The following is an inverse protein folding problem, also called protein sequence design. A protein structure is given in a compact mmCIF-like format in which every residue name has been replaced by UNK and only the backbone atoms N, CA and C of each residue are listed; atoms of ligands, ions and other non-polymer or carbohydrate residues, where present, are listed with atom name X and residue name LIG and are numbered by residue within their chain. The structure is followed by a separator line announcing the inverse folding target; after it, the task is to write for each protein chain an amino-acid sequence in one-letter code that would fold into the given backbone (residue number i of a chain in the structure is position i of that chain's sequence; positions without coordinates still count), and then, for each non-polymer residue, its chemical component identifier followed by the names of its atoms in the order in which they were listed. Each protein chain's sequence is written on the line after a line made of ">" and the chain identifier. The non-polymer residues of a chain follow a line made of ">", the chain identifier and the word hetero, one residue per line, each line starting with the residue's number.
data_IF_427187481880
#
_entry.id   IF_427187481880
#
_cell.length_a   1.000
_cell.length_b   1.000
_cell.length_c   1.000
_cell.angle_alpha   90.00
_cell.angle_beta   90.00
_cell.angle_gamma   90.00
#
_symmetry.space_group_name_H-M   'P 1'
#
loop_
_entity.id
_entity.type
_entity.pdbx_description
1 polymer ?
#
# COMPACT_ATOMS: atom_id res chain seq x y z
N UNK A 1 -1.89 4.95 -30.60
CA UNK A 1 -1.03 4.57 -29.50
C UNK A 1 -0.57 3.63 -29.24
N UNK A 2 0.88 3.81 -29.24
CA UNK A 2 1.69 2.17 -29.12
C UNK A 2 0.90 1.27 -27.50
N UNK A 3 0.72 0.04 -27.39
CA UNK A 3 0.18 -0.47 -26.03
C UNK A 3 1.37 -0.20 -25.35
N UNK A 4 1.19 0.63 -23.98
CA UNK A 4 2.37 0.30 -22.92
C UNK A 4 2.57 -1.64 -22.39
N UNK A 5 1.34 -2.18 -22.40
CA UNK A 5 1.34 -3.16 -22.27
C UNK A 5 1.57 -4.02 -23.75
N UNK A 6 2.43 -5.45 -22.97
CA UNK A 6 3.06 -6.26 -24.00
C UNK A 6 1.68 -7.38 -24.77
N UNK A 7 1.54 -7.30 -25.99
CA UNK A 7 0.33 -8.61 -26.29
C UNK A 7 0.57 -10.10 -25.64
N UNK A 8 1.61 -10.01 -25.48
CA UNK A 8 2.42 -11.33 -25.61
C UNK A 8 3.52 -11.94 -24.49
N UNK A 9 3.21 -11.13 -23.42
CA UNK A 9 4.40 -11.38 -22.21
C UNK A 9 3.64 -10.31 -20.79
N UNK A 10 3.93 -11.71 -19.52
CA UNK A 10 3.05 -10.88 -18.94
C UNK A 10 4.03 -9.56 -18.47
N UNK A 11 3.49 -8.79 -17.97
CA UNK A 11 3.88 -7.48 -17.13
C UNK A 11 3.85 -7.39 -15.55
N UNK A 12 4.85 -7.34 -14.88
CA UNK A 12 5.10 -7.63 -13.77
C UNK A 12 5.15 -6.03 -13.21
N UNK A 13 5.05 -5.34 -12.11
CA UNK A 13 5.00 -4.27 -11.29
C UNK A 13 5.48 -4.65 -10.00
N UNK A 14 6.16 -4.23 -9.10
CA UNK A 14 6.53 -3.92 -7.86
C UNK A 14 6.72 -2.47 -7.11
N UNK A 15 6.38 -2.78 -5.59
CA UNK A 15 6.57 -2.01 -4.88
C UNK A 15 7.48 -1.90 -4.04
N UNK A 16 8.49 -1.29 -3.73
CA UNK A 16 9.64 -1.72 -2.69
C UNK A 16 9.77 -0.25 -1.51
N UNK A 17 9.77 -1.01 -0.75
CA UNK A 17 9.85 -0.28 0.86
C UNK A 17 11.79 0.14 1.02
N UNK A 18 11.82 0.67 1.95
CA UNK A 18 13.07 0.97 2.66
C UNK A 18 13.61 -0.12 3.65
N UNK A 19 14.83 -0.57 3.39
CA UNK A 19 14.85 -2.05 4.40
C UNK A 19 14.72 -2.06 5.73
N UNK A 20 15.25 -1.38 6.60
CA UNK A 20 14.82 -0.77 7.43
C UNK A 20 13.66 -0.36 8.62
N UNK A 21 12.98 0.60 7.27
CA UNK A 21 11.43 0.30 8.04
C UNK A 21 10.76 -0.78 7.11
N UNK A 22 10.78 -1.14 6.08
CA UNK A 22 10.59 -2.50 6.05
C UNK A 22 10.82 -3.68 7.45
N UNK A 23 12.04 -3.98 8.05
CA UNK A 23 11.99 -4.48 9.26
C UNK A 23 11.00 -4.23 10.44
N UNK A 24 10.97 -2.86 10.36
CA UNK A 24 10.18 -2.41 11.41
C UNK A 24 8.78 -2.96 11.43
N UNK A 25 8.30 -2.88 10.24
CA UNK A 25 6.82 -3.16 9.93
C UNK A 25 6.38 -4.26 9.96
N UNK A 26 7.51 -4.88 8.95
CA UNK A 26 6.79 -6.56 9.28
C UNK A 26 6.77 -7.31 10.93
N UNK A 27 8.21 -6.88 11.70
CA UNK A 27 8.25 -6.80 13.15
C UNK A 27 6.85 -6.89 13.87
N UNK A 28 6.35 -5.46 13.53
CA UNK A 28 5.24 -5.02 14.12
C UNK A 28 3.83 -5.03 13.46
N UNK A 29 3.69 -5.76 12.14
CA UNK A 29 2.35 -6.40 11.66
C UNK A 29 2.56 -7.56 11.59
N UNK A 30 3.27 -8.51 11.78
CA UNK A 30 3.07 -10.12 12.72
C UNK A 30 2.64 -10.25 13.58
N UNK A 31 3.47 -9.27 14.73
CA UNK A 31 2.85 -8.83 16.17
C UNK A 31 1.77 -8.67 16.56
N UNK A 32 0.97 -7.50 15.68
CA UNK A 32 -0.40 -7.03 15.75
C UNK A 32 -1.16 -8.65 15.31
N UNK A 33 -0.88 -8.67 14.05
CA UNK A 33 -1.97 -9.84 13.36
C UNK A 33 -1.97 -10.88 14.53
N UNK A 34 -0.94 -11.47 15.03
CA UNK A 34 -0.79 -12.94 15.85
C UNK A 34 -1.20 -12.29 17.49
N UNK A 35 -1.31 -11.01 17.96
CA UNK A 35 -1.85 -10.90 18.80
C UNK A 35 -3.59 -11.16 18.89
N UNK A 36 -4.08 -10.53 17.81
CA UNK A 36 -5.15 -11.00 17.71
C UNK A 36 -6.09 -12.40 18.01
N UNK A 37 -5.28 -13.45 17.78
CA UNK A 37 -5.62 -14.40 17.95
C UNK A 37 -5.40 -14.92 19.92
N UNK A 38 -4.92 -13.97 20.65
CA UNK A 38 -4.94 -14.37 22.07
C UNK A 38 -6.39 -13.95 22.82
N UNK A 39 -7.71 -13.40 22.25
CA UNK A 39 -8.73 -13.70 22.26
C UNK A 39 -9.19 -15.48 22.42
N UNK A 40 -8.74 -16.28 22.00
CA UNK A 40 -8.53 -17.49 22.16
C UNK A 40 -7.81 -17.71 23.63
N UNK A 41 -8.90 -19.22 24.61
CA UNK A 41 -8.27 -19.67 26.07
C UNK A 41 -6.69 -19.95 25.76
N UNK A 42 -6.75 -20.77 24.22
CA UNK A 42 -5.02 -21.72 24.27
C UNK A 42 -4.75 -21.63 22.40
N UNK A 43 -3.64 -22.10 22.79
CA UNK A 43 -3.26 -21.90 21.18
C UNK A 43 -3.80 -22.93 20.25
N UNK A 44 -4.32 -24.02 20.73
CA UNK A 44 -4.98 -24.96 20.19
C UNK A 44 -6.29 -24.56 19.68
N UNK A 45 -7.42 -23.67 20.60
CA UNK A 45 -8.51 -23.23 20.37
C UNK A 45 -8.40 -22.37 19.17
N UNK A 46 -7.18 -21.55 18.94
CA UNK A 46 -7.14 -20.26 18.08
C UNK A 46 -6.31 -20.86 17.03
N UNK A 47 -5.77 -22.20 16.77
CA UNK A 47 -5.03 -23.12 15.07
C UNK A 47 -6.24 -23.76 14.79
N UNK A 48 -7.43 -24.18 15.79
CA UNK A 48 -8.40 -24.89 14.84
C UNK A 48 -9.62 -23.39 14.79
N UNK A 49 -10.02 -23.13 15.57
CA UNK A 49 -10.61 -21.62 14.66
C UNK A 49 -10.20 -20.69 13.15
N UNK A 50 -8.78 -20.21 13.46
CA UNK A 50 -8.09 -20.50 12.22
C UNK A 50 -8.20 -20.82 10.77
N UNK A 51 -7.76 -22.07 11.26
CA UNK A 51 -8.40 -22.68 10.31
C UNK A 51 -9.59 -23.64 9.35
N UNK A 52 -10.70 -23.19 10.31
CA UNK A 52 -11.88 -23.36 10.23
C UNK A 52 -12.53 -22.46 8.96
N UNK A 53 -11.63 -21.02 9.90
CA UNK A 53 -12.45 -19.81 9.16
C UNK A 53 -11.94 -19.38 7.48
N UNK A 54 -10.34 -19.94 7.30
CA UNK A 54 -9.83 -20.04 6.12
C UNK A 54 -10.41 -20.95 5.10
N UNK A 55 -10.93 -22.28 5.99
CA UNK A 55 -12.04 -22.91 4.73
C UNK A 55 -12.99 -22.67 4.15
N UNK A 56 -13.77 -21.35 4.44
CA UNK A 56 -15.31 -20.97 4.90
C UNK A 56 -15.01 -19.44 4.27
N UNK A 57 -14.32 -19.13 4.36
CA UNK A 57 -14.10 -17.66 4.04
C UNK A 57 -13.70 -17.84 2.29
N UNK A 58 -14.59 -16.50 1.49
CA UNK A 58 -13.73 -16.44 0.14
C UNK A 58 -12.94 -15.84 -0.37
N UNK A 59 -12.99 -14.94 0.76
CA UNK A 59 -11.37 -14.18 0.47
C UNK A 59 -10.22 -14.81 1.25
N UNK A 60 -9.07 -13.95 0.75
CA UNK A 60 -7.63 -14.11 0.69
C UNK A 60 -7.57 -14.11 2.46
N UNK A 61 -6.97 -14.94 3.06
CA UNK A 61 -6.36 -14.37 4.49
C UNK A 61 -4.99 -13.99 4.46
N UNK A 62 -5.00 -13.15 5.96
CA UNK A 62 -3.48 -12.46 5.98
C UNK A 62 -2.75 -14.13 6.06
N UNK A 63 -3.43 -15.05 6.60
CA UNK A 63 -2.37 -16.30 6.74
C UNK A 63 -2.20 -17.27 5.45
N UNK A 64 -2.75 -16.57 4.61
CA UNK A 64 -2.88 -17.32 2.98
C UNK A 64 -1.54 -16.50 2.70
N UNK A 65 -1.07 -15.47 3.11
CA UNK A 65 0.00 -14.76 2.35
C UNK A 65 1.04 -14.95 2.55
N UNK A 66 2.29 -14.45 1.53
CA UNK A 66 3.71 -14.84 2.32
C UNK A 66 3.97 -13.38 2.45
N UNK A 67 4.57 -12.94 3.76
CA UNK A 67 5.42 -13.78 4.29
C UNK A 67 4.40 -14.33 5.71
N UNK A 68 3.09 -13.67 5.97
CA UNK A 68 2.60 -13.39 6.81
C UNK A 68 2.00 -14.74 7.04
N UNK A 69 1.99 -15.74 6.30
CA UNK A 69 1.50 -17.28 6.10
C UNK A 69 2.70 -17.74 7.16
N UNK A 70 3.74 -17.41 7.22
CA UNK A 70 4.62 -18.05 8.36
C UNK A 70 5.29 -17.47 9.55
N UNK A 71 5.34 -15.86 9.59
CA UNK A 71 5.54 -15.08 10.61
C UNK A 71 3.92 -14.77 11.56
N UNK A 72 2.93 -14.75 10.83
CA UNK A 72 1.93 -14.98 11.99
C UNK A 72 1.51 -15.94 12.80
N UNK A 73 1.79 -17.62 12.33
CA UNK A 73 1.80 -18.33 13.26
C UNK A 73 2.84 -18.16 14.21
N UNK A 74 4.31 -18.31 13.89
CA UNK A 74 5.31 -17.82 14.39
C UNK A 74 5.19 -16.87 15.52
N UNK A 75 4.96 -15.60 15.52
CA UNK A 75 4.43 -14.73 16.28
C UNK A 75 3.37 -15.52 17.68
N UNK A 76 2.42 -15.84 16.90
CA UNK A 76 1.13 -16.28 17.95
C UNK A 76 1.68 -17.49 18.47
N UNK A 77 2.60 -18.20 18.42
CA UNK A 77 2.82 -18.97 19.13
C UNK A 77 3.68 -18.36 20.62
N UNK A 78 4.91 -17.98 20.10
CA UNK A 78 5.90 -16.47 21.08
C UNK A 78 4.65 -16.06 22.03
N UNK A 79 3.55 -15.53 21.40
CA UNK A 79 2.59 -14.43 22.34
C UNK A 79 1.81 -15.50 23.15
N UNK A 80 1.54 -16.28 22.55
CA UNK A 80 0.56 -17.16 23.65
C UNK A 80 1.52 -18.30 24.82
N UNK A 81 2.51 -18.02 24.59
CA UNK A 81 4.27 -18.69 25.53
C UNK A 81 4.32 -17.32 26.33
N UNK A 82 4.38 -16.64 25.81
CA UNK A 82 4.19 -15.19 27.01
C UNK A 82 3.45 -15.53 27.52
N UNK A 83 2.38 -15.03 27.25
CA UNK A 83 0.83 -14.57 28.26
C UNK A 83 0.56 -15.92 29.19
N UNK A 84 1.11 -17.32 28.93
CA UNK A 84 0.79 -18.47 29.63
C UNK A 84 1.86 -18.53 30.99
N UNK A 85 3.74 -17.97 30.50
CA UNK A 85 4.15 -17.68 31.38
C UNK A 85 3.46 -16.52 32.50
N UNK A 86 3.21 -15.37 31.71
CA UNK A 86 3.12 -13.96 32.87
C UNK A 86 2.20 -14.86 33.56
N UNK A 87 0.89 -15.65 33.54
CA UNK A 87 -0.12 -16.17 34.11
C UNK A 87 0.08 -16.86 35.32
N UNK A 88 1.20 -17.91 34.93
CA UNK A 88 2.53 -18.39 36.15
C UNK A 88 2.90 -17.32 37.15
N UNK A 89 3.90 -16.56 36.32
CA UNK A 89 4.59 -15.79 37.34
C UNK A 89 3.74 -15.00 38.15
N UNK A 90 2.82 -14.33 38.13
CA UNK A 90 1.98 -13.48 38.29
C UNK A 90 1.79 -12.26 37.81
N UNK A 91 1.53 -11.34 37.93
CA UNK A 91 1.13 -9.81 37.81
C UNK A 91 2.49 -8.90 38.29
N UNK A 92 4.01 -9.31 37.28
CA UNK A 92 5.01 -8.36 36.78
C UNK A 92 4.66 -6.77 36.83
N UNK A 93 4.28 -5.32 37.40
CA UNK A 93 4.42 -4.37 36.50
C UNK A 93 5.68 -4.03 36.15
N UNK A 94 5.99 -4.05 34.79
CA UNK A 94 6.92 -3.61 33.58
C UNK A 94 6.85 -2.09 33.47
N UNK A 95 7.22 -1.14 33.90
CA UNK A 95 7.53 -0.18 33.94
C UNK A 95 8.44 0.20 32.47
N UNK A 96 8.65 -0.86 31.31
CA UNK A 96 9.48 -0.19 30.34
C UNK A 96 8.82 0.35 29.13
N UNK A 97 9.30 1.73 29.00
CA UNK A 97 8.70 2.57 27.55
C UNK A 97 9.36 2.07 26.14
N UNK A 98 10.23 1.32 25.96
CA UNK A 98 10.68 0.65 24.88
C UNK A 98 9.90 -0.50 24.27
N UNK A 99 8.85 0.18 23.37
CA UNK A 99 8.09 -0.86 22.49
C UNK A 99 8.76 -2.24 21.96
N UNK A 100 10.12 -2.11 21.78
CA UNK A 100 10.82 -2.99 21.16
C UNK A 100 11.75 -3.93 21.69
N UNK A 101 11.64 -3.64 23.21
CA UNK A 101 12.05 -4.68 24.15
C UNK A 101 11.02 -4.92 25.81
N UNK A 102 10.21 -5.47 24.64
CA UNK A 102 8.99 -5.80 25.95
C UNK A 102 9.05 -7.29 25.96
N UNK A 103 10.19 -8.07 26.62
CA UNK A 103 10.32 -9.93 26.64
C UNK A 103 9.36 -10.10 27.49
N UNK A 104 8.58 -9.61 28.42
CA UNK A 104 7.02 -10.32 29.08
C UNK A 104 6.35 -10.33 28.05
N UNK A 105 5.91 -9.07 27.38
CA UNK A 105 4.56 -9.27 26.33
C UNK A 105 5.00 -9.39 25.11
N UNK A 106 6.09 -9.56 24.23
CA UNK A 106 6.30 -9.51 23.24
C UNK A 106 7.79 -10.03 22.70
N UNK A 107 8.05 -10.62 22.10
CA UNK A 107 9.42 -10.69 21.61
C UNK A 107 10.19 -9.51 21.39
N UNK A 108 11.33 -9.66 21.98
CA UNK A 108 12.02 -8.38 21.94
C UNK A 108 12.53 -7.73 19.71
N UNK A 109 12.83 -6.69 19.63
CA UNK A 109 13.21 -6.50 18.24
C UNK A 109 14.48 -7.32 18.12
N UNK A 110 15.57 -7.19 19.21
CA UNK A 110 17.10 -7.81 18.53
C UNK A 110 16.83 -9.22 18.36
N UNK A 111 16.07 -10.16 19.56
CA UNK A 111 15.81 -11.61 19.09
C UNK A 111 15.02 -11.29 17.98
N UNK A 112 13.41 -10.99 17.61
CA UNK A 112 13.04 -11.23 16.67
C UNK A 112 14.20 -11.21 15.02
N UNK A 113 14.90 -10.34 14.95
CA UNK A 113 16.02 -10.33 13.65
C UNK A 113 17.16 -10.92 13.64
N UNK A 114 17.73 -11.83 15.05
CA UNK A 114 18.10 -13.15 15.10
C UNK A 114 17.76 -14.15 15.08
N UNK A 115 16.26 -13.90 15.28
CA UNK A 115 15.68 -15.58 15.14
C UNK A 115 15.94 -15.77 14.03
N UNK A 116 16.18 -17.45 13.57
CA UNK A 116 15.93 -18.34 12.13
C UNK A 116 14.58 -18.09 11.32
N UNK A 117 13.71 -17.86 11.91
CA UNK A 117 12.95 -17.76 10.99
C UNK A 117 12.80 -15.81 10.45
N UNK A 118 13.69 -15.42 11.07
CA UNK A 118 13.83 -13.64 10.33
C UNK A 118 14.64 -13.66 9.53
N UNK A 119 15.75 -14.93 9.89
CA UNK A 119 16.92 -14.84 8.74
C UNK A 119 16.22 -15.54 7.22
N UNK A 120 16.19 -16.61 7.56
CA UNK A 120 15.05 -17.05 6.62
C UNK A 120 13.73 -16.30 5.73
N UNK A 121 13.14 -15.68 6.18
CA UNK A 121 11.99 -14.73 5.78
C UNK A 121 11.99 -13.35 5.69
N UNK A 122 13.00 -12.82 6.53
CA UNK A 122 12.68 -11.36 6.64
C UNK A 122 14.07 -10.96 5.79
N UNK A 123 15.35 -11.17 5.95
CA UNK A 123 16.62 -10.62 5.87
C UNK A 123 16.46 -11.17 4.25
N UNK A 124 17.13 -9.50 3.47
CA UNK A 124 17.06 -9.48 2.43
C UNK A 124 15.55 -10.36 1.39
N UNK A 125 14.75 -10.07 1.77
CA UNK A 125 13.46 -10.39 1.64
C UNK A 125 12.97 -10.03 0.26
N UNK A 126 13.28 -8.55 -0.29
CA UNK A 126 13.02 -7.56 -1.47
C UNK A 126 13.92 -8.38 -2.42
N UNK A 127 14.76 -8.40 -2.24
CA UNK A 127 16.14 -8.99 -3.02
C UNK A 127 15.46 -10.04 -3.53
N UNK A 128 15.24 -11.65 -2.53
CA UNK A 128 14.64 -12.88 -2.82
C UNK A 128 13.59 -12.77 -3.45
N UNK A 129 12.72 -12.11 -3.40
CA UNK A 129 11.48 -11.48 -3.61
C UNK A 129 11.44 -11.48 -5.48
N UNK A 130 12.30 -10.41 -5.46
CA UNK A 130 11.99 -9.75 -6.82
C UNK A 130 13.07 -10.63 -7.87
N UNK A 131 14.12 -11.87 -7.10
CA UNK A 131 14.59 -12.74 -7.80
C UNK A 131 14.24 -13.76 -8.22
N UNK A 132 12.76 -14.13 -7.34
CA UNK A 132 11.84 -15.68 -7.21
C UNK A 132 13.00 -16.44 -6.49
N UNK A 133 13.34 -16.12 -5.48
CA UNK A 133 14.29 -17.20 -4.72
C UNK A 133 13.73 -17.05 -3.01
N UNK A 134 12.02 -16.76 -2.99
CA UNK A 134 11.93 -17.06 -1.52
C UNK A 134 11.29 -17.91 -1.22
N UNK A 135 11.55 -18.37 0.29
CA UNK A 135 10.78 -19.66 0.85
C UNK A 135 9.42 -20.24 0.14
N UNK A 136 8.85 -19.00 -0.54
CA UNK A 136 7.35 -19.35 -1.19
C UNK A 136 7.73 -19.67 -2.95
N UNK A 137 9.09 -19.73 -3.13
CA UNK A 137 9.30 -20.50 -4.65
C UNK A 137 8.89 -22.01 -4.94
N UNK A 138 7.99 -22.12 -6.14
CA UNK A 138 7.47 -23.45 -6.65
C UNK A 138 9.36 -24.13 -7.09
N UNK A 139 10.36 -23.97 -6.92
CA UNK A 139 11.24 -24.66 -7.16
C UNK A 139 12.28 -24.92 -6.26
N UNK A 140 12.50 -26.34 -6.16
CA UNK A 140 12.87 -26.68 -4.94
C UNK A 140 14.91 -26.09 -4.70
N UNK A 141 15.37 -25.66 -5.90
CA UNK A 141 16.14 -25.20 -6.28
C UNK A 141 16.54 -23.70 -5.85
N UNK A 142 15.39 -22.92 -5.62
CA UNK A 142 15.43 -22.02 -5.21
C UNK A 142 15.72 -21.27 -3.56
N UNK A 143 15.25 -22.73 -2.83
CA UNK A 143 15.39 -22.66 -1.33
C UNK A 143 16.89 -23.15 -1.27
N UNK A 144 17.69 -24.14 -1.96
CA UNK A 144 18.92 -24.28 -2.40
C UNK A 144 19.64 -23.09 -2.27
N UNK A 145 19.36 -22.59 -3.38
CA UNK A 145 19.95 -20.88 -3.68
C UNK A 145 20.22 -20.17 -2.42
N UNK A 146 19.03 -19.95 -2.08
CA UNK A 146 18.95 -18.79 -1.10
C UNK A 146 19.41 -20.01 0.15
N UNK A 147 19.45 -20.51 0.63
CA UNK A 147 20.58 -21.07 1.84
C UNK A 147 21.81 -20.65 1.03
N UNK A 148 21.89 -21.39 0.44
CA UNK A 148 23.15 -20.82 0.19
C UNK A 148 24.08 -19.64 -0.26
N UNK A 149 23.19 -18.66 -0.53
CA UNK A 149 23.28 -17.14 -0.17
C UNK A 149 23.73 -16.68 1.42
N UNK A 150 22.58 -16.89 1.72
CA UNK A 150 22.62 -16.78 3.89
C UNK A 150 23.92 -17.22 4.38
N UNK A 151 24.28 -18.63 3.75
CA UNK A 151 26.13 -18.83 4.58
C UNK A 151 27.49 -18.15 3.39
N UNK A 152 26.92 -17.95 2.36
CA UNK A 152 28.14 -17.27 1.46
C UNK A 152 27.65 -15.91 1.20
N UNK A 153 27.85 -14.82 1.71
CA UNK A 153 27.46 -13.83 1.11
C UNK A 153 28.04 -13.09 -0.02
N UNK A 154 28.90 -13.30 -0.49
CA UNK A 154 29.87 -13.35 -1.47
C UNK A 154 28.73 -13.78 -2.68
N UNK A 155 27.67 -14.64 -2.73
CA UNK A 155 27.03 -15.55 -3.87
C UNK A 155 25.50 -14.69 -3.79
N UNK A 156 25.51 -13.72 -2.62
CA UNK A 156 24.03 -12.52 -2.95
C UNK A 156 24.39 -11.28 -3.99
N UNK A 157 25.42 -10.96 -4.37
CA UNK A 157 26.15 -10.37 -5.70
C UNK A 157 25.31 -10.60 -6.57
N UNK A 158 25.77 -12.32 -7.10
CA UNK A 158 24.71 -12.41 -8.43
C UNK A 158 23.31 -12.67 -8.10
N UNK A 159 22.56 -12.82 -7.19
CA UNK A 159 21.29 -12.54 -7.21
C UNK A 159 21.00 -11.21 -6.86
N UNK A 160 21.58 -10.51 -6.40
CA UNK A 160 21.35 -8.88 -6.64
C UNK A 160 21.46 -8.25 -8.18
N UNK A 161 22.73 -8.88 -8.94
CA UNK A 161 22.49 -8.90 -10.32
C UNK A 161 21.16 -9.57 -10.83
N UNK A 162 21.00 -10.61 -10.75
CA UNK A 162 19.53 -11.17 -11.15
C UNK A 162 18.36 -10.07 -11.14
N UNK A 163 18.61 -9.62 -9.76
CA UNK A 163 17.07 -8.84 -9.41
C UNK A 163 17.06 -7.60 -9.96
N UNK A 164 18.22 -6.41 -9.73
CA UNK A 164 18.33 -5.25 -10.59
C UNK A 164 18.08 -5.24 -11.81
N UNK A 165 18.02 -6.67 -12.67
CA UNK A 165 18.11 -6.67 -14.06
C UNK A 165 16.55 -7.13 -14.32
N UNK A 166 15.92 -7.95 -13.29
CA UNK A 166 14.41 -7.67 -13.35
C UNK A 166 13.97 -6.33 -13.22
N UNK A 167 14.01 -5.98 -12.17
CA UNK A 167 13.79 -4.81 -11.70
C UNK A 167 13.71 -3.47 -13.27
N UNK A 168 14.59 -3.83 -13.84
CA UNK A 168 14.56 -3.11 -15.45
C UNK A 168 14.02 -2.89 -16.10
N UNK A 169 13.50 -4.52 -16.40
CA UNK A 169 12.61 -5.18 -17.03
C UNK A 169 10.76 -5.00 -16.33
N UNK A 170 10.73 -4.75 -15.24
CA UNK A 170 9.10 -4.52 -14.76
C UNK A 170 8.81 -3.31 -15.50
N UNK A 171 7.50 -3.18 -15.58
CA UNK A 171 6.48 -2.08 -16.10
C UNK A 171 6.59 -0.94 -14.89
N UNK A 172 6.60 -1.47 -13.70
CA UNK A 172 6.27 0.13 -12.96
C UNK A 172 7.37 -0.46 -11.62
N UNK A 173 8.03 0.65 -11.30
CA UNK A 173 8.68 -0.04 -10.11
C UNK A 173 8.43 1.38 -8.96
N UNK A 174 7.69 1.17 -8.18
CA UNK A 174 7.05 2.35 -6.91
C UNK A 174 8.13 2.36 -5.89
N UNK A 175 7.67 3.37 -5.09
CA UNK A 175 8.48 3.29 -3.38
C UNK A 175 7.18 3.09 -2.63
N UNK A 176 7.07 2.69 -1.66
CA UNK A 176 6.38 2.62 -0.67
C UNK A 176 6.16 4.22 0.13
N UNK A 177 7.41 4.94 0.49
CA UNK A 177 7.55 6.21 1.20
C UNK A 177 6.70 7.00 0.45
N UNK A 178 7.15 7.03 -0.78
CA UNK A 178 5.85 7.69 -2.18
C UNK A 178 4.72 7.22 -2.18
N UNK A 179 3.95 6.90 -1.45
CA UNK A 179 3.12 5.40 -1.74
C UNK A 179 2.07 6.18 -2.70
N UNK A 180 1.68 8.14 -2.55
CA UNK A 180 0.86 8.31 -3.48
C UNK A 180 1.03 8.67 -4.98
N UNK A 181 2.65 9.55 -4.73
CA UNK A 181 3.09 9.42 -5.99
C UNK A 181 2.94 7.86 -6.98
N UNK A 182 3.35 7.02 -6.05
CA UNK A 182 3.67 6.08 -6.68
C UNK A 182 2.36 5.26 -7.09
N UNK A 183 1.36 5.41 -6.63
CA UNK A 183 -0.12 4.96 -7.12
C UNK A 183 -0.58 6.04 -8.40
N UNK A 184 -0.34 7.17 -8.25
CA UNK A 184 -0.63 8.46 -9.18
C UNK A 184 0.26 7.44 -10.54
N UNK A 185 1.45 7.73 -10.36
CA UNK A 185 2.23 6.60 -11.58
C UNK A 185 1.68 5.97 -12.28
N UNK A 186 1.71 4.85 -11.43
CA UNK A 186 0.76 3.80 -11.52
C UNK A 186 -0.22 3.76 -12.46
N UNK A 187 -0.94 5.27 -11.95
CA UNK A 187 -2.65 5.18 -12.74
C UNK A 187 -2.16 5.80 -14.29
N UNK A 188 -1.00 6.44 -14.20
CA UNK A 188 -0.90 7.34 -15.31
C UNK A 188 0.13 6.55 -16.59
N UNK A 189 0.31 5.40 -15.95
CA UNK A 189 1.17 4.19 -16.73
C UNK A 189 -0.17 3.20 -17.17
N UNK A 190 -0.74 2.44 -16.07
CA UNK A 190 -1.69 1.24 -16.38
C UNK A 190 -3.06 1.97 -16.41
N UNK A 191 -3.29 2.52 -15.45
CA UNK A 191 -4.66 2.95 -15.34
C UNK A 191 -5.16 3.55 -16.54
N UNK A 192 -4.86 4.75 -17.29
CA UNK A 192 -5.17 5.24 -18.53
C UNK A 192 -4.78 4.17 -19.20
N UNK A 193 -4.55 3.28 -19.72
CA UNK A 193 -4.14 1.85 -20.76
C UNK A 193 -5.62 1.26 -20.68
N UNK A 194 -5.74 0.88 -19.26
CA UNK A 194 -6.89 0.01 -18.99
C UNK A 194 -8.31 0.68 -19.26
N UNK A 195 -8.39 2.19 -18.72
CA UNK A 195 -9.71 3.04 -19.02
C UNK A 195 -9.72 3.43 -20.80
N UNK A 196 -8.25 3.12 -21.35
CA UNK A 196 -9.01 3.21 -22.95
C UNK A 196 -9.13 1.94 -23.64
N UNK A 197 -9.15 1.00 -23.30
CA UNK A 197 -9.80 -0.25 -23.37
C UNK A 197 -11.00 -0.80 -22.95
N UNK A 198 -11.33 -0.37 -21.73
CA UNK A 198 -12.30 -0.67 -21.50
C UNK A 198 -13.67 0.56 -22.48
N UNK A 199 -13.18 1.64 -22.77
CA UNK A 199 -13.70 2.69 -23.73
C UNK A 199 -13.98 2.66 -24.80
N UNK A 200 -13.60 1.34 -25.69
CA UNK A 200 -13.42 0.77 -27.34
C UNK A 200 -14.56 -0.03 -27.26
N UNK A 201 -15.45 0.76 -28.21
CA UNK A 201 -16.85 -0.12 -28.30
C UNK A 201 -16.52 -1.38 -29.34
N UNK A 202 -16.97 -2.70 -28.91
CA UNK A 202 -16.66 -3.98 -28.69
C UNK A 202 -16.58 -4.85 -30.81
N UNK A 203 -15.76 -3.97 -31.30
CA UNK A 203 -15.62 -4.85 -32.70
C UNK A 203 -14.90 -6.21 -32.56
N UNK A 204 -16.16 -7.40 -32.73
CA UNK A 204 -15.44 -8.62 -32.74
C UNK A 204 -14.53 -9.04 -31.38
N UNK A 205 -14.92 -10.02 -30.65
CA UNK A 205 -14.73 -11.11 -29.91
C UNK A 205 -15.70 -12.31 -30.47
N UNK A 206 -15.28 -13.40 -31.17
CA UNK A 206 -16.29 -14.54 -30.90
C UNK A 206 -16.31 -15.14 -29.95
N UNK A 207 -17.69 -14.71 -29.52
CA UNK A 207 -18.28 -15.84 -28.27
C UNK A 207 -17.62 -17.41 -28.27
N UNK A 208 -16.61 -17.80 -27.89
CA UNK A 208 -16.19 -19.27 -27.48
C UNK A 208 -17.09 -18.91 -25.72
N UNK A 209 -17.64 -20.10 -25.77
CA UNK A 209 -18.61 -20.20 -24.50
C UNK A 209 -17.59 -20.36 -22.90
N UNK A 210 -19.08 -20.67 -22.32
CA UNK A 210 -19.01 -20.28 -20.86
C UNK A 210 -17.84 -20.70 -19.99
N UNK A 211 -17.25 -20.65 -18.99
CA UNK A 211 -16.99 -20.64 -17.42
C UNK A 211 -16.61 -20.04 -16.41
N UNK A 212 -16.41 -19.28 -15.48
CA UNK A 212 -15.97 -18.29 -14.67
C UNK A 212 -16.21 -16.71 -14.71
N UNK A 213 -17.68 -16.52 -14.50
CA UNK A 213 -17.19 -14.74 -13.99
C UNK A 213 -17.18 -14.91 -12.19
N UNK A 214 -16.16 -14.98 -12.68
CA UNK A 214 -15.50 -14.21 -10.76
C UNK A 214 -16.27 -13.07 -10.40
N UNK A 215 -17.63 -12.82 -10.27
CA UNK A 215 -17.75 -11.57 -9.50
C UNK A 215 -16.87 -11.09 -8.89
N UNK A 216 -15.99 -10.27 -8.58
CA UNK A 216 -15.49 -9.68 -7.36
C UNK A 216 -16.20 -8.92 -6.74
N UNK A 217 -17.02 -9.40 -5.50
CA UNK A 217 -17.64 -9.02 -4.61
C UNK A 217 -16.56 -8.63 -3.79
N UNK A 218 -16.46 -6.92 -3.27
CA UNK A 218 -15.52 -6.36 -2.18
C UNK A 218 -16.50 -6.95 -0.88
N UNK A 219 -15.64 -8.16 -0.77
CA UNK A 219 -16.66 -8.76 0.37
C UNK A 219 -15.90 -8.47 1.06
N UNK A 220 -15.74 -7.62 2.79
CA UNK A 220 -14.83 -6.91 3.79
C UNK A 220 -14.21 -8.57 4.52
N UNK A 221 -13.47 -9.02 4.47
CA UNK A 221 -13.05 -10.03 5.36
C UNK A 221 -13.41 -10.35 6.33
N UNK A 222 -14.41 -11.18 6.66
CA UNK A 222 -15.27 -11.20 7.74
C UNK A 222 -14.75 -11.15 9.11
N UNK A 223 -15.22 -11.07 10.03
CA UNK A 223 -15.72 -11.48 11.45
C UNK A 223 -15.12 -12.35 12.34
N UNK A 224 -14.26 -12.03 13.02
CA UNK A 224 -14.85 -12.67 14.45
C UNK A 224 -14.47 -11.60 15.62
N UNK A 225 -15.17 -11.09 15.46
CA UNK A 225 -15.39 -10.10 17.24
C UNK A 225 -16.97 -11.06 17.26
N UNK A 226 -17.04 -11.74 18.62
CA UNK A 226 -17.98 -12.21 19.59
C UNK A 226 -17.76 -11.52 21.00
N UNK A 227 -18.22 -10.47 21.31
CA UNK A 227 -18.51 -10.46 22.39
C UNK A 227 -20.49 -9.84 22.61
N UNK A 228 -21.63 -10.35 23.54
CA UNK A 228 -22.59 -9.78 23.48
C UNK A 228 -22.65 -8.27 23.78
N UNK A 229 -23.90 -7.60 23.22
CA UNK A 229 -24.00 -6.52 24.07
C UNK A 229 -25.70 -6.45 23.47
N UNK A 230 -26.31 -6.08 24.08
CA UNK A 230 -27.80 -5.80 23.70
C UNK A 230 -28.14 -4.52 22.86
N UNK A 231 -29.71 -4.74 22.17
CA UNK A 231 -29.78 -4.22 20.68
C UNK A 231 -29.64 -2.69 21.47
N UNK A 232 -28.76 -1.79 19.99
CA UNK A 232 -29.75 -0.28 20.00
C UNK A 232 -29.71 -0.30 18.31
N UNK A 233 -30.88 -0.27 18.16
CA UNK A 233 -31.63 -0.24 16.75
C UNK A 233 -31.12 1.97 16.49
N UNK A 234 -30.38 1.72 15.13
CA UNK A 234 -30.17 2.96 14.63
C UNK A 234 -29.77 3.23 13.34
N UNK A 235 -30.51 3.50 12.91
CA UNK A 235 -30.51 3.45 11.37
C UNK A 235 -29.35 3.60 10.15
N UNK A 236 -29.14 2.67 9.86
CA UNK A 236 -28.31 3.23 8.01
C UNK A 236 -29.04 2.73 7.30
N UNK A 237 -30.07 3.56 6.65
CA UNK A 237 -31.02 3.32 6.00
C UNK A 237 -29.95 3.28 4.22
N UNK A 238 -29.34 2.75 4.08
CA UNK A 238 -29.17 2.49 2.38
C UNK A 238 -30.00 1.50 1.73
N UNK A 239 -30.86 1.96 1.10
CA UNK A 239 -31.64 1.26 0.04
C UNK A 239 -31.32 0.05 -0.55
N UNK A 240 -31.16 -0.93 -0.71
CA UNK A 240 -30.94 -1.79 -2.05
C UNK A 240 -31.40 -1.79 -2.85
N UNK A 241 -30.72 -0.86 -4.23
CA UNK A 241 -31.08 -0.96 -5.77
C UNK A 241 -30.30 -2.18 -6.31
N UNK A 242 -31.37 -2.93 -6.11
CA UNK A 242 -31.03 -3.80 -7.57
C UNK A 242 -31.95 -3.34 -8.53
N UNK A 243 -31.19 -2.95 -9.46
CA UNK A 243 -31.19 -3.35 -10.93
C UNK A 243 -29.86 -2.99 -11.81
N UNK A 244 -29.51 -3.91 -12.95
CA UNK A 244 -28.17 -3.54 -13.54
C UNK A 244 -28.27 -2.66 -14.61
N UNK A 245 -27.88 -1.60 -14.39
CA UNK A 245 -27.28 -0.62 -15.37
C UNK A 245 -25.74 -0.69 -15.30
N UNK A 246 -25.18 -1.28 -15.87
CA UNK A 246 -23.98 -1.20 -15.64
C UNK A 246 -23.15 0.58 -16.09
N UNK A 247 -23.24 1.54 -15.90
CA UNK A 247 -23.03 2.47 -16.06
C UNK A 247 -21.77 2.34 -16.74
N UNK A 248 -21.56 3.11 -17.59
CA UNK A 248 -20.36 2.75 -18.44
C UNK A 248 -19.63 4.33 -18.30
N UNK A 249 -19.23 4.56 -17.35
CA UNK A 249 -18.75 5.89 -16.78
C UNK A 249 -17.01 6.10 -17.11
N UNK A 250 -16.99 6.58 -18.28
CA UNK A 250 -15.80 7.02 -19.03
C UNK A 250 -14.63 7.38 -17.78
N UNK A 251 -14.81 6.79 -16.66
CA UNK A 251 -13.53 6.91 -15.88
C UNK A 251 -12.29 7.29 -16.13
N UNK A 252 -11.91 8.41 -15.67
CA UNK A 252 -10.50 9.35 -16.08
C UNK A 252 -9.77 8.90 -14.90
N UNK A 253 -8.67 8.88 -15.24
CA UNK A 253 -7.14 8.79 -14.35
C UNK A 253 -7.51 9.86 -12.97
N UNK A 254 -8.29 10.98 -13.22
CA UNK A 254 -8.16 11.90 -12.19
C UNK A 254 -9.45 11.26 -10.87
N UNK A 255 -10.59 10.57 -11.73
CA UNK A 255 -11.49 9.95 -10.72
C UNK A 255 -10.97 8.71 -10.10
N UNK A 256 -10.15 7.91 -10.84
CA UNK A 256 -9.51 6.88 -10.77
C UNK A 256 -8.89 7.51 -9.12
N UNK A 257 -8.15 8.43 -9.05
CA UNK A 257 -6.95 8.67 -8.08
C UNK A 257 -7.98 9.51 -6.89
N UNK A 258 -9.01 9.56 -7.32
CA UNK A 258 -9.76 10.18 -6.06
C UNK A 258 -10.65 9.43 -5.63
N UNK A 259 -10.99 7.87 -6.07
CA UNK A 259 -11.54 7.08 -5.67
C UNK A 259 -10.47 6.19 -4.63
N UNK A 260 -9.47 6.09 -5.23
CA UNK A 260 -8.06 5.35 -4.54
C UNK A 260 -7.96 6.53 -3.00
N UNK A 261 -7.86 7.49 -3.02
CA UNK A 261 -7.63 8.20 -1.93
C UNK A 261 -8.64 8.12 -1.08
N UNK A 262 -10.37 7.90 -1.53
CA UNK A 262 -11.60 7.77 -0.83
C UNK A 262 -11.02 6.34 0.20
N UNK A 263 -10.96 5.26 -0.87
CA UNK A 263 -10.26 3.69 -0.65
C UNK A 263 -9.18 3.60 0.50
N UNK A 264 -8.34 4.32 0.33
CA UNK A 264 -6.80 4.01 1.41
C UNK A 264 -7.36 4.52 2.69
N UNK A 265 -8.10 6.09 2.09
CA UNK A 265 -8.36 6.58 3.62
C UNK A 265 -9.59 5.49 4.33
N UNK A 266 -10.45 4.78 4.25
CA UNK A 266 -11.28 4.28 4.57
C UNK A 266 -10.30 2.73 5.27
N UNK A 267 -9.58 2.32 4.52
CA UNK A 267 -8.46 1.05 4.83
C UNK A 267 -7.99 1.55 6.03
N UNK A 268 -6.96 2.71 6.20
CA UNK A 268 -6.08 3.41 7.15
C UNK A 268 -7.27 3.02 8.28
N UNK A 269 -8.23 4.21 8.21
CA UNK A 269 -8.89 3.87 9.25
C UNK A 269 -9.70 2.39 9.90
N UNK A 270 -9.61 1.61 9.23
CA UNK A 270 -9.86 0.48 9.75
C UNK A 270 -9.00 -0.27 10.02
N UNK A 271 -7.57 -0.21 10.09
CA UNK A 271 -6.87 -0.89 9.77
C UNK A 271 -5.80 0.02 11.45
N UNK A 272 -6.12 1.38 11.72
CA UNK A 272 -5.83 1.85 12.94
C UNK A 272 -6.73 1.19 14.09
N UNK A 273 -8.20 1.61 14.00
CA UNK A 273 -8.79 0.52 14.87
C UNK A 273 -8.48 -0.97 15.20
N UNK A 274 -8.04 -1.62 14.25
CA UNK A 274 -8.02 -3.15 14.41
C UNK A 274 -6.62 -3.52 15.45
N UNK A 275 -5.64 -2.31 15.12
CA UNK A 275 -4.44 -2.47 15.40
C UNK A 275 -4.58 -1.95 16.95
N UNK A 276 -5.29 -0.60 17.20
CA UNK A 276 -5.88 -0.76 18.97
C UNK A 276 -6.19 -1.61 19.71
N UNK A 277 -7.46 -2.45 19.07
CA UNK A 277 -7.77 -3.36 19.36
C UNK A 277 -6.87 -4.80 19.39
N UNK A 278 -6.08 -5.12 18.86
CA UNK A 278 -4.97 -5.64 18.77
C UNK A 278 -3.86 -5.72 20.15
N UNK A 279 -3.39 -4.49 19.88
CA UNK A 279 -2.10 -4.12 20.96
C UNK A 279 -2.89 -4.42 22.57
N UNK A 280 -4.34 -3.77 22.42
CA UNK A 280 -4.35 -3.66 24.16
C UNK A 280 -4.32 -5.63 24.46
N UNK A 281 -4.08 -6.43 23.43
CA UNK A 281 -4.46 -7.72 24.51
C UNK A 281 -2.64 -8.03 24.70
N UNK A 282 -1.84 -7.37 24.10
CA UNK A 282 -0.13 -6.95 24.64
C UNK A 282 0.43 -5.97 25.46
N UNK A 283 -0.78 -5.34 25.78
CA UNK A 283 -0.47 -4.33 26.32
C UNK A 283 0.84 -4.34 27.77
N UNK A 284 1.77 -3.65 28.22
CA UNK A 284 1.66 -1.96 27.57
C UNK A 284 2.66 -2.08 25.98
N UNK A 285 2.66 -2.59 25.05
CA UNK A 285 3.50 -2.95 23.83
C UNK A 285 2.19 -1.68 22.82
N UNK A 286 3.13 -0.53 22.38
CA UNK A 286 2.70 0.13 21.59
C UNK A 286 3.44 0.83 20.85
N UNK A 287 3.78 0.10 19.31
CA UNK A 287 4.61 0.36 18.12
C UNK A 287 4.08 1.81 18.08
N UNK A 288 5.00 2.80 17.70
CA UNK A 288 4.93 4.13 16.88
C UNK A 288 6.09 4.59 16.19
N UNK A 289 5.69 5.47 15.19
CA UNK A 289 7.12 5.59 14.32
C UNK A 289 8.24 6.60 15.13
N UNK A 290 7.73 7.32 16.34
CA UNK A 290 8.58 7.90 17.11
C UNK A 290 9.18 6.76 18.14
N UNK A 291 9.15 5.80 18.61
CA UNK A 291 9.07 4.98 19.23
C UNK A 291 10.25 4.22 18.68
N UNK A 292 10.56 3.88 17.31
CA UNK A 292 11.65 3.63 16.33
C UNK A 292 13.02 4.26 16.42
N UNK A 293 12.71 5.95 16.85
CA UNK A 293 14.25 6.13 17.26
C UNK A 293 14.29 6.00 18.69
N UNK A 294 13.82 5.34 19.65
CA UNK A 294 14.62 5.15 20.78
C UNK A 294 15.28 3.62 20.54
N UNK A 295 15.28 2.42 19.49
CA UNK A 295 15.68 1.74 19.26
C UNK A 295 17.07 1.90 18.74
N UNK A 296 18.04 1.49 19.89
CA UNK A 296 19.41 1.42 20.20
C UNK A 296 19.94 1.53 18.60
N UNK A 297 21.50 2.05 18.19
CA UNK A 297 22.12 2.49 17.26
C UNK A 297 22.95 1.34 16.77
N UNK A 298 23.16 0.27 17.53
CA UNK A 298 23.41 -0.77 17.46
C UNK A 298 22.63 -2.29 16.66
N UNK A 299 21.02 -2.16 16.76
CA UNK A 299 20.23 -3.11 16.29
C UNK A 299 19.81 -2.60 15.13
N UNK A 300 20.03 -1.58 14.84
CA UNK A 300 19.41 -0.59 13.34
C UNK A 300 20.91 -0.91 12.30
N UNK A 301 22.11 -1.01 12.93
CA UNK A 301 23.45 -1.68 12.46
C UNK A 301 23.34 -2.62 12.09
N UNK A 302 23.04 -3.44 12.94
CA UNK A 302 22.56 -5.26 12.36
C UNK A 302 21.45 -5.26 11.37
N UNK A 303 20.07 -4.66 11.65
CA UNK A 303 19.64 -4.56 10.75
C UNK A 303 20.03 -4.33 9.36
N UNK A 304 20.62 -3.19 9.54
CA UNK A 304 21.36 -3.03 7.86
C UNK A 304 22.37 -3.80 7.67
N UNK A 305 23.32 -4.67 7.89
CA UNK A 305 23.81 -5.64 8.06
C UNK A 305 23.13 -6.98 7.68
N UNK A 306 22.27 -7.26 8.07
CA UNK A 306 21.09 -8.46 7.62
C UNK A 306 21.01 -8.44 6.04
N UNK A 307 20.65 -7.40 5.95
CA UNK A 307 20.24 -6.47 4.65
C UNK A 307 20.95 -5.81 3.86
N UNK A 308 22.15 -6.24 3.79
CA UNK A 308 22.98 -5.20 2.62
C UNK A 308 22.22 -5.59 0.94
N UNK A 309 21.81 -6.58 1.02
CA UNK A 309 21.63 -6.20 -0.82
C UNK A 309 20.40 -6.12 -0.64
N UNK A 310 19.08 -5.86 0.62
CA UNK A 310 17.96 -5.34 -0.07
C UNK A 310 18.08 -3.70 0.18
N UNK A 311 19.45 -3.04 0.66
CA UNK A 311 20.05 -1.72 1.08
C UNK A 311 19.99 -1.51 -0.71
N UNK A 312 21.47 -2.10 -1.61
CA UNK A 312 21.34 -1.72 -2.92
C UNK A 312 20.43 -2.03 -3.55
N UNK A 313 19.47 -2.82 -3.62
CA UNK A 313 18.35 -3.13 -4.08
C UNK A 313 17.49 -1.82 -4.43
N UNK A 314 17.38 -1.68 -2.75
CA UNK A 314 16.61 -0.18 -2.74
C UNK A 314 16.71 1.41 -3.38
N UNK A 315 18.06 1.23 -3.08
CA UNK A 315 18.57 2.52 -3.93
C UNK A 315 18.63 2.33 -5.40
N UNK A 316 19.04 1.32 -6.19
CA UNK A 316 18.39 1.19 -7.16
C UNK A 316 17.07 1.51 -7.56
N UNK A 317 16.48 0.87 -7.40
CA UNK A 317 14.66 1.28 -7.20
C UNK A 317 14.18 3.06 -7.23
N UNK A 318 15.16 3.55 -6.09
CA UNK A 318 15.04 5.10 -6.15
C UNK A 318 15.64 5.84 -6.98
N UNK A 319 16.52 5.53 -8.13
CA UNK A 319 16.96 6.04 -9.03
C UNK A 319 16.33 5.06 -10.63
N UNK A 320 15.38 3.69 -10.33
CA UNK A 320 14.46 3.78 -11.42
C UNK A 320 13.19 4.45 -11.60
N UNK A 321 12.80 4.64 -10.09
CA UNK A 321 11.63 5.56 -9.60
C UNK A 321 11.80 7.17 -9.63
N UNK A 322 12.65 7.68 -9.69
CA UNK A 322 13.41 9.18 -9.97
C UNK A 322 13.05 9.37 -11.73
N UNK A 323 13.77 8.03 -12.41
CA UNK A 323 14.02 8.28 -13.88
C UNK A 323 12.43 7.85 -13.76
N UNK A 324 11.57 7.53 -13.84
CA UNK A 324 10.03 7.26 -14.11
C UNK A 324 9.44 8.19 -13.85
N UNK A 325 9.71 9.27 -12.55
CA UNK A 325 8.84 10.14 -12.62
C UNK A 325 9.10 11.56 -13.27
N UNK A 326 10.63 11.75 -13.77
CA UNK A 326 11.46 12.43 -14.74
C UNK A 326 10.21 12.45 -16.04
N UNK A 327 10.06 11.45 -16.72
CA UNK A 327 10.18 10.92 -17.65
C UNK A 327 7.89 11.24 -17.55
N UNK A 328 7.21 11.00 -16.20
CA UNK A 328 5.67 11.26 -16.24
C UNK A 328 5.36 12.57 -16.61
N UNK A 329 6.54 13.28 -15.90
CA UNK A 329 6.30 14.72 -15.93
C UNK A 329 6.84 15.51 -17.24
N UNK A 330 7.04 14.89 -17.63
CA UNK A 330 7.98 15.71 -19.70
C UNK A 330 6.69 15.21 -20.53
N UNK A 331 6.26 14.16 -20.24
CA UNK A 331 5.16 13.81 -20.90
C UNK A 331 3.72 14.33 -20.69
N UNK A 332 3.40 14.69 -19.34
CA UNK A 332 2.34 15.95 -19.35
C UNK A 332 2.84 16.98 -19.23
N UNK A 333 4.13 17.78 -19.13
CA UNK A 333 4.58 19.18 -19.70
C UNK A 333 4.04 19.29 -21.69
N UNK A 334 5.07 18.24 -22.52
CA UNK A 334 4.53 17.85 -23.57
C UNK A 334 2.92 17.85 -23.82
N UNK A 335 2.24 17.06 -23.10
CA UNK A 335 0.58 17.14 -23.37
C UNK A 335 0.00 18.27 -23.37
N UNK A 336 0.43 19.37 -22.13
CA UNK A 336 0.04 20.66 -21.95
C UNK A 336 0.35 21.75 -22.93
N UNK A 337 1.49 21.65 -23.84
CA UNK A 337 2.41 22.20 -24.80
C UNK A 337 1.44 22.18 -26.26
N UNK A 338 1.49 20.56 -26.59
CA UNK A 338 0.65 20.33 -27.65
C UNK A 338 -0.80 20.61 -27.40
N UNK A 339 -1.64 21.03 -26.39
CA UNK A 339 -2.85 21.66 -26.08
C UNK A 339 -2.85 23.27 -26.30
N UNK A 340 -1.71 23.55 -25.76
CA UNK A 340 -2.01 24.50 -25.88
C UNK A 340 -1.06 25.49 -27.25
N UNK A 341 -0.30 25.22 -28.04
CA UNK A 341 0.10 24.80 -29.19
C UNK A 341 -0.97 24.84 -30.23
N UNK A 342 -2.43 23.95 -30.37
CA UNK A 342 -2.83 23.49 -31.15
C UNK A 342 -4.16 24.62 -31.51
N UNK A 343 -4.42 24.47 -32.71
CA UNK A 343 -5.63 25.79 -33.04
C UNK A 343 -6.80 25.62 -31.98
N UNK A 344 -7.19 25.21 -31.01
CA UNK A 344 -7.99 25.48 -30.31
C UNK A 344 -6.90 26.27 -29.05
N UNK A 345 -5.87 26.20 -28.52
CA UNK A 345 -5.50 26.97 -27.55
C UNK A 345 -5.29 28.02 -27.62
N UNK A 346 -4.98 28.71 -28.92
CA UNK A 346 -4.82 30.14 -29.92
C UNK A 346 -6.25 30.73 -29.90
N UNK A 347 -7.36 30.16 -30.04
CA UNK A 347 -8.52 30.42 -29.82
C UNK A 347 -9.07 30.98 -28.54
N UNK A 348 -8.46 29.59 -27.96
CA UNK A 348 -9.25 30.27 -26.52
C UNK A 348 -7.86 31.53 -25.29
N UNK A 349 -6.87 31.48 -25.93
CA UNK A 349 -6.29 32.30 -25.43
C UNK A 349 -6.79 33.51 -26.41
N UNK A 350 -6.70 33.63 -27.70
CA UNK A 350 -7.71 35.08 -28.04
C UNK A 350 -8.68 35.57 -27.07
N UNK A 351 -9.98 34.39 -27.14
CA UNK A 351 -11.12 34.55 -26.09
C UNK A 351 -10.99 34.92 -25.14
N UNK A 352 -10.00 34.59 -24.27
CA UNK A 352 -9.87 35.17 -22.86
C UNK A 352 -8.79 36.38 -22.69
N UNK A 353 -7.92 36.71 -23.54
CA UNK A 353 -7.43 37.82 -24.33
C UNK A 353 -8.72 39.28 -24.38
N UNK A 354 -9.16 38.79 -25.32
CA UNK A 354 -10.45 39.52 -25.32
C UNK A 354 -11.70 39.67 -24.40
N UNK A 355 -11.95 38.84 -23.90
CA UNK A 355 -12.89 38.95 -22.52
C UNK A 355 -11.96 39.49 -20.83
N UNK A 356 -10.88 39.49 -20.97
CA UNK A 356 -10.28 40.36 -19.82
C UNK A 356 -10.15 41.96 -20.67
N UNK A 357 -9.71 42.15 -21.38
CA UNK A 357 -9.96 43.53 -21.73
C UNK A 357 -11.16 44.49 -22.00
N UNK A 358 -12.35 42.94 -22.59
CA UNK A 358 -13.65 43.63 -22.30
C UNK A 358 -13.74 43.97 -20.71
N UNK A 359 -13.76 43.31 -19.81
CA UNK A 359 -13.69 43.62 -18.27
C UNK A 359 -13.23 44.64 -17.79
N UNK A 360 -11.78 44.55 -18.54
CA UNK A 360 -11.55 45.76 -18.13
C UNK A 360 -12.01 47.18 -18.23
N UNK A 361 -11.99 47.75 -19.78
CA UNK A 361 -12.90 48.66 -20.35
C UNK A 361 -14.34 48.55 -19.49
N UNK A 362 -15.12 47.71 -19.26
CA UNK A 362 -16.49 48.13 -18.29
C UNK A 362 -16.03 48.52 -16.89
N UNK A 363 -14.95 47.94 -16.46
CA UNK A 363 -14.43 48.30 -14.95
C UNK A 363 -14.19 50.15 -15.13
N UNK A 364 -13.40 50.48 -16.27
CA UNK A 364 -13.00 51.55 -16.27
C UNK A 364 -14.30 52.88 -16.48
N UNK A 365 -15.40 52.26 -17.52
CA UNK A 365 -16.64 52.76 -18.07
C UNK A 365 -17.30 53.06 -16.34
N UNK A 366 -17.21 52.29 -15.79
CA UNK A 366 -17.95 52.17 -14.47
C UNK A 366 -17.69 52.68 -13.33
N UNK A 367 -15.87 52.89 -13.30
CA UNK A 367 -15.26 53.85 -12.63
C UNK A 367 -15.35 55.50 -13.11
N UNK A 368 -15.47 55.79 -14.42
CA UNK A 368 -15.80 57.16 -15.03
C UNK A 368 -17.21 57.48 -14.96
N UNK A 369 -18.28 56.80 -14.60
CA UNK A 369 -19.84 57.26 -14.48
C UNK A 369 -19.89 57.21 -13.31
N UNK A 370 -19.27 56.98 -12.20
CA UNK A 370 -19.70 56.65 -11.25
C UNK A 370 -18.90 58.38 -10.64
N UNK A 371 -17.60 58.36 -11.28
CA UNK A 371 -17.18 59.32 -10.92
C UNK A 371 -17.77 60.84 -11.62
N UNK A 372 -18.28 60.50 -12.68
CA UNK A 372 -19.12 61.53 -13.07
C UNK A 372 -20.73 62.07 -11.80
N UNK A 373 -21.15 60.54 -11.72
CA UNK A 373 -22.12 60.81 -10.82
C UNK A 373 -21.69 61.78 -9.48
N UNK A 374 -20.63 61.08 -8.82
CA UNK A 374 -19.89 61.81 -7.63
C UNK A 374 -19.80 63.47 -7.50
N UNK A 375 -19.57 63.73 -9.04
CA UNK A 375 -19.82 65.13 -9.41
C UNK A 375 -20.66 65.93 -9.48
N UNK A 376 -21.60 65.60 -10.10
CA UNK A 376 -23.00 66.12 -9.83
C UNK A 376 -24.09 65.96 -8.94
N UNK A 377 -23.70 64.76 -7.71
CA UNK A 377 -24.18 64.94 -6.40
C UNK A 377 -23.73 66.25 -5.59
N UNK A 378 -22.67 66.57 -5.70
CA UNK A 378 -21.97 68.14 -4.98
C UNK A 378 -22.70 69.22 -5.72
N UNK A 379 -23.47 69.37 -6.69
CA UNK A 379 -24.02 70.47 -6.89
C UNK A 379 -25.40 70.11 -6.82
N UNK A 380 -25.94 70.13 -5.71
CA UNK A 380 -27.23 70.45 -5.09
C UNK A 380 -26.81 71.01 -3.71
N UNK A 381 -26.50 72.12 -3.38
CA UNK A 381 -26.68 72.86 -2.00
C UNK A 381 -26.78 74.24 -2.47
#
# INVERSE_FOLDING_TARGET
>A
MTSKLPRERTSVVTILRDPVDRIFSTYEFSIEVAARFLVHPNLTSATRMAFRLSSKTKGVSTLDIWPWKYLVPWMREDLFARRDARYIRGPNVMESNDSYDMEDFAMPLQEYINHPVAVDIVHNGATFQVAGLTNNSYTAEAHEVRHCVQNYKILGKYVLQVAKKRLDDMLYVGLTEEHRESATMFANVVGAQVISQLNTPNTSLDTADNTDRSSFSDSDPDSSEHQNSTSDRGASEVTSSESGEAAESHMTVRELMNAYEVCISNLRKAQSRRRISSLKRISPVNFTKEARFQVPEEVLQEIRSFNDLDLELYEYARAIFSKQHKTSLQITEERWNNISSGAYGIILWKVLTLAITFFFLLFLFLLIVNARRRRTSKVKK
#
